data_IF_535982192860
#
_entry.id   IF_535982192860
#
_cell.length_a   1.000
_cell.length_b   1.000
_cell.length_c   1.000
_cell.angle_alpha   90.00
_cell.angle_beta   90.00
_cell.angle_gamma   90.00
#
_symmetry.space_group_name_H-M   'P 1'
#
loop_
_entity.id
_entity.type
_entity.pdbx_description
1 polymer ?
#
# COMPACT_ATOMS: atom_id res chain seq x y z
N UNK A 1 16.43 11.94 -4.07
CA UNK A 1 15.47 11.83 -4.89
C UNK A 1 14.46 11.70 -3.79
N UNK A 2 13.00 12.41 -4.01
CA UNK A 2 12.06 11.55 -3.78
C UNK A 2 12.11 9.97 -3.80
N UNK A 3 11.72 9.09 -2.81
CA UNK A 3 11.38 7.76 -2.61
C UNK A 3 10.30 7.55 -4.02
N UNK A 4 10.76 6.36 -4.66
CA UNK A 4 9.86 5.94 -5.86
C UNK A 4 8.58 5.47 -5.32
N UNK A 5 7.12 5.94 -5.79
CA UNK A 5 5.98 5.30 -5.37
C UNK A 5 5.44 4.97 -6.53
N UNK A 6 4.75 3.97 -6.23
CA UNK A 6 3.85 3.39 -7.32
C UNK A 6 2.46 3.13 -6.49
N UNK A 7 1.38 3.50 -7.78
CA UNK A 7 -0.31 2.86 -7.40
C UNK A 7 -0.20 1.55 -7.90
N UNK A 8 -0.79 0.19 -7.25
CA UNK A 8 -0.60 -0.70 -7.58
C UNK A 8 -2.25 -1.01 -7.44
N UNK A 9 -2.24 -1.73 -8.48
CA UNK A 9 -4.09 -1.91 -8.67
C UNK A 9 -4.33 -3.03 -8.35
N UNK A 10 -3.57 -4.47 -8.42
CA UNK A 10 -3.91 -6.01 -8.52
C UNK A 10 -2.28 -6.16 -7.47
N UNK A 11 -3.05 -7.57 -6.97
CA UNK A 11 -2.09 -8.63 -6.73
C UNK A 11 -0.73 -9.06 -7.50
N UNK A 12 -1.33 -9.28 -8.50
CA UNK A 12 -0.25 -9.86 -9.83
C UNK A 12 0.89 -8.80 -9.28
N UNK A 13 0.40 -7.10 -9.81
CA UNK A 13 1.24 -5.89 -10.07
C UNK A 13 1.57 -5.92 -8.54
N UNK A 14 1.35 -6.01 -7.24
CA UNK A 14 1.71 -6.51 -6.12
C UNK A 14 3.17 -7.01 -6.14
N UNK A 15 3.05 -8.55 -6.68
CA UNK A 15 3.94 -9.38 -6.17
C UNK A 15 4.89 -9.26 -7.16
N UNK A 16 4.45 -8.91 -8.40
CA UNK A 16 5.54 -8.31 -9.64
C UNK A 16 6.69 -7.22 -9.63
N UNK A 17 5.97 -5.99 -8.32
CA UNK A 17 6.78 -5.39 -8.01
C UNK A 17 7.42 -5.55 -6.36
N UNK A 18 7.43 -6.42 -5.79
CA UNK A 18 7.89 -6.98 -4.51
C UNK A 18 9.06 -7.51 -5.39
N UNK A 19 8.94 -8.70 -6.10
CA UNK A 19 10.21 -9.52 -6.65
C UNK A 19 11.04 -8.58 -7.53
N UNK A 20 10.80 -8.00 -8.01
CA UNK A 20 11.58 -6.70 -8.97
C UNK A 20 12.10 -5.85 -8.03
N UNK A 21 12.05 -5.69 -6.81
CA UNK A 21 12.70 -5.05 -5.52
C UNK A 21 13.60 -6.00 -4.99
N UNK A 22 13.25 -6.90 -4.58
CA UNK A 22 13.97 -8.26 -4.13
C UNK A 22 15.26 -8.25 -5.16
N UNK A 23 15.13 -8.78 -6.39
CA UNK A 23 15.83 -9.01 -7.01
C UNK A 23 16.98 -7.85 -7.15
N UNK A 24 16.60 -6.47 -6.65
CA UNK A 24 17.49 -5.19 -6.93
C UNK A 24 17.70 -4.93 -5.37
N UNK A 25 17.69 -5.96 -4.02
CA UNK A 25 18.11 -5.52 -3.25
C UNK A 25 17.47 -4.22 -2.14
N UNK A 26 16.56 -3.75 -2.58
CA UNK A 26 15.72 -2.83 -2.48
C UNK A 26 14.36 -2.75 -1.14
N UNK A 27 14.67 -2.19 0.23
CA UNK A 27 13.80 -2.31 0.90
C UNK A 27 12.08 -1.96 0.56
N UNK A 28 11.51 -2.82 0.66
CA UNK A 28 9.77 -2.49 0.50
C UNK A 28 8.89 -1.67 1.63
N UNK A 29 8.17 -0.54 1.26
CA UNK A 29 6.83 -0.46 2.19
C UNK A 29 5.65 -0.80 1.23
N UNK A 30 5.07 -1.47 1.78
CA UNK A 30 3.31 -1.54 1.01
C UNK A 30 2.30 -0.94 1.99
N UNK A 31 1.82 -0.06 1.65
CA UNK A 31 0.89 0.91 2.51
C UNK A 31 -0.68 0.43 1.64
N UNK A 32 -1.59 -0.01 2.36
CA UNK A 32 -2.61 -0.66 1.68
C UNK A 32 -4.22 0.55 2.72
N UNK A 33 -4.55 0.81 1.76
CA UNK A 33 -5.99 2.61 2.03
C UNK A 33 -6.85 1.44 1.47
N UNK A 34 -8.08 2.03 2.08
CA UNK A 34 -8.87 2.46 1.00
C UNK A 34 -9.24 3.03 -0.32
N UNK A 35 -9.69 2.62 -0.78
CA UNK A 35 -9.47 3.27 -2.79
C UNK A 35 -9.89 4.77 -2.21
N UNK A 36 -9.46 6.18 -3.78
CA UNK A 36 -9.75 6.74 -3.81
C UNK A 36 -11.13 7.57 -4.33
N UNK A 37 -11.70 8.49 -3.12
CA UNK A 37 -13.17 8.81 -3.61
C UNK A 37 -13.08 9.93 -5.27
N UNK A 38 -13.63 9.90 -5.68
CA UNK A 38 -13.73 10.28 -7.16
C UNK A 38 -13.96 11.59 -7.25
N UNK A 39 -14.60 11.96 -6.18
CA UNK A 39 -15.53 13.47 -5.44
C UNK A 39 -14.22 14.37 -4.74
N UNK A 40 -13.66 13.51 -4.05
CA UNK A 40 -12.97 14.12 -3.32
C UNK A 40 -12.00 14.21 -3.06
N UNK A 41 -11.49 13.12 -4.04
CA UNK A 41 -9.80 12.84 -3.99
C UNK A 41 -9.05 12.38 -2.88
N UNK A 42 -10.25 11.88 -1.82
CA UNK A 42 -9.68 10.87 -0.74
C UNK A 42 -9.59 10.14 -0.45
N UNK A 43 -9.46 8.98 0.70
CA UNK A 43 -9.76 7.86 0.59
C UNK A 43 -11.16 7.61 1.35
N UNK A 44 -11.84 6.58 1.18
CA UNK A 44 -12.85 7.05 1.99
C UNK A 44 -12.75 6.30 3.35
N UNK A 45 -12.13 5.76 3.71
CA UNK A 45 -11.36 5.92 5.49
C UNK A 45 -10.84 6.99 5.90
N UNK A 46 -11.65 7.64 6.79
CA UNK A 46 -10.99 9.02 7.93
C UNK A 46 -9.67 8.30 8.24
N UNK A 47 -9.49 7.11 8.61
CA UNK A 47 -8.09 6.89 9.30
C UNK A 47 -7.00 6.29 8.13
N UNK A 48 -7.20 6.28 6.97
CA UNK A 48 -6.49 6.15 6.01
C UNK A 48 -6.12 7.66 5.53
N UNK A 49 -6.54 8.31 5.02
CA UNK A 49 -6.52 10.23 5.53
C UNK A 49 -5.88 10.50 6.41
N UNK A 50 -6.13 10.08 7.43
CA UNK A 50 -4.79 10.83 8.56
C UNK A 50 -3.79 10.44 8.32
N UNK A 51 -3.66 9.21 8.37
CA UNK A 51 -2.12 8.12 7.70
C UNK A 51 -1.66 8.89 6.62
N UNK A 52 -2.30 9.39 5.45
CA UNK A 52 -1.73 9.35 4.03
C UNK A 52 -1.27 10.70 4.48
N UNK A 53 -1.84 12.16 5.06
CA UNK A 53 -1.11 13.33 5.35
C UNK A 53 0.34 12.98 6.59
N UNK A 54 0.21 12.02 7.22
CA UNK A 54 1.50 11.29 7.63
C UNK A 54 2.42 10.73 7.26
N UNK A 55 2.42 10.21 5.80
CA UNK A 55 2.81 9.46 5.53
C UNK A 55 3.74 10.48 4.31
N UNK A 56 3.02 11.47 3.71
CA UNK A 56 3.61 12.82 2.78
C UNK A 56 4.52 13.49 3.76
N UNK A 57 4.13 13.66 4.86
CA UNK A 57 5.58 14.39 5.54
C UNK A 57 6.54 13.75 6.26
N UNK A 58 6.66 12.41 5.91
CA UNK A 58 7.97 10.97 6.63
C UNK A 58 8.55 10.57 5.45
N UNK A 59 7.79 10.59 3.58
CA UNK A 59 8.40 9.86 2.63
C UNK A 59 9.50 10.50 2.52
N UNK A 60 9.70 11.60 2.60
CA UNK A 60 11.48 12.38 2.60
C UNK A 60 12.28 11.94 3.35
N UNK A 61 11.97 10.75 4.14
CA UNK A 61 13.41 10.57 5.04
C UNK A 61 13.90 9.03 4.79
N UNK A 62 13.25 8.21 3.77
CA UNK A 62 13.59 7.26 3.44
C UNK A 62 14.81 7.20 2.52
N UNK A 63 15.34 6.27 2.20
CA UNK A 63 16.71 6.00 1.31
C UNK A 63 16.01 6.20 -0.17
N UNK A 64 16.96 6.60 -1.07
CA UNK A 64 16.33 6.38 -2.49
C UNK A 64 16.35 5.28 -3.15
N UNK A 65 16.70 4.43 -2.20
CA UNK A 65 16.92 2.98 -3.02
C UNK A 65 15.51 2.51 -2.49
N UNK A 66 14.75 3.13 -1.78
CA UNK A 66 13.42 1.97 -1.42
C UNK A 66 12.18 2.23 -2.13
N UNK A 67 11.27 1.50 -1.64
CA UNK A 67 10.29 1.29 -2.68
C UNK A 67 9.30 1.59 -1.67
N UNK A 68 7.94 2.31 -2.21
CA UNK A 68 6.61 2.45 -1.58
C UNK A 68 5.67 2.10 -2.66
N UNK A 69 5.03 1.51 -2.38
CA UNK A 69 3.69 0.43 -3.05
C UNK A 69 2.26 0.80 -2.10
N UNK A 70 1.54 1.94 -2.98
CA UNK A 70 0.22 2.08 -2.45
C UNK A 70 -0.99 1.27 -3.34
N UNK A 71 -1.14 0.72 -2.55
CA UNK A 71 -2.54 -0.64 -2.64
C UNK A 71 -3.96 -0.12 -2.18
N UNK A 72 -4.64 -0.07 -3.26
CA UNK A 72 -6.10 0.33 -3.22
C UNK A 72 -6.84 -0.78 -2.37
N UNK A 73 -7.36 -1.32 -1.65
CA UNK A 73 -8.48 -2.48 -1.37
C UNK A 73 -9.47 -2.52 -2.05
N UNK A 74 -9.91 -1.50 -2.93
CA UNK A 74 -11.48 -1.19 -3.03
C UNK A 74 -12.25 -0.37 -2.18
N UNK A 75 -13.52 -0.14 -2.47
CA UNK A 75 -14.33 0.83 -1.74
C UNK A 75 -14.84 -0.05 -0.87
N UNK A 76 -15.68 0.83 0.51
CA UNK A 76 -16.29 0.78 1.40
C UNK A 76 -16.87 -1.07 1.68
N UNK A 77 -17.76 -0.94 0.63
CA UNK A 77 -18.43 -2.14 0.24
C UNK A 77 -17.64 -3.47 -0.08
N UNK A 78 -17.08 -3.00 -0.84
CA UNK A 78 -15.56 -4.18 -0.97
C UNK A 78 -14.61 -4.81 -0.10
N UNK A 79 -14.24 -3.74 0.44
CA UNK A 79 -13.57 -3.90 2.16
C UNK A 79 -14.65 -4.95 3.39
N UNK A 80 -15.55 -4.56 3.10
CA UNK A 80 -16.46 -5.16 4.28
C UNK A 80 -16.85 -6.43 3.74
N UNK A 81 -16.69 -6.89 2.52
CA UNK A 81 -16.89 -8.11 2.04
C UNK A 81 -15.71 -9.40 2.66
N UNK A 82 -15.93 -10.25 3.61
CA UNK A 82 -14.95 -11.26 4.38
C UNK A 82 -14.15 -11.76 2.96
N UNK A 83 -15.00 -11.85 1.49
CA UNK A 83 -13.94 -12.34 0.37
C UNK A 83 -13.66 -11.66 -0.24
N UNK A 84 -13.02 -10.40 0.41
CA UNK A 84 -11.87 -8.84 -0.55
C UNK A 84 -10.71 -9.98 -0.39
N UNK A 85 -10.31 -9.98 -1.76
CA UNK A 85 -8.94 -10.50 -2.24
C UNK A 85 -7.81 -10.34 -1.23
N UNK A 86 -7.30 -9.24 -0.93
CA UNK A 86 -6.45 -8.55 0.14
C UNK A 86 -6.84 -9.24 1.74
N UNK A 87 -8.04 -9.63 1.85
CA UNK A 87 -8.43 -9.97 3.58
C UNK A 87 -7.76 -11.43 3.48
N UNK A 88 -8.11 -12.20 2.19
CA UNK A 88 -8.10 -13.62 2.24
C UNK A 88 -6.79 -13.79 1.45
N UNK A 89 -5.80 -13.56 1.04
CA UNK A 89 -5.28 -13.13 0.38
C UNK A 89 -3.70 -14.27 1.59
N UNK A 90 -3.36 -15.50 1.22
CA UNK A 90 -2.78 -16.16 2.01
C UNK A 90 -1.33 -15.29 2.74
N UNK A 91 -1.12 -14.43 1.91
CA UNK A 91 0.49 -13.53 2.10
C UNK A 91 0.34 -12.37 2.72
N UNK A 92 -1.03 -11.83 2.67
CA UNK A 92 -0.83 -10.20 2.97
C UNK A 92 -1.70 -10.27 4.38
N UNK A 93 -3.06 -11.37 4.28
CA UNK A 93 -3.91 -11.76 5.23
C UNK A 93 -4.69 -9.82 5.96
N UNK A 94 -4.91 -9.13 5.49
CA UNK A 94 -5.28 -7.54 5.96
C UNK A 94 -5.83 -7.55 6.79
N UNK A 95 -5.91 -7.12 8.24
CA UNK A 95 -7.22 -7.57 9.29
C UNK A 95 -7.53 -5.87 9.13
N UNK A 96 -7.03 -4.88 8.88
CA UNK A 96 -7.89 -3.51 9.33
C UNK A 96 -7.27 -2.81 8.36
N UNK A 97 -7.93 -1.46 8.34
CA UNK A 97 -7.00 -0.28 7.48
C UNK A 97 -6.49 0.60 7.86
N UNK A 98 -5.72 2.05 8.18
CA UNK A 98 -4.57 1.18 7.34
C UNK A 98 -4.04 0.25 7.71
N UNK A 99 -2.96 -0.10 6.78
CA UNK A 99 -1.75 -1.25 7.10
C UNK A 99 -0.60 -0.68 6.38
N UNK A 100 0.73 -0.60 6.72
CA UNK A 100 2.02 -0.35 6.17
C UNK A 100 2.54 -1.66 6.85
N UNK A 101 2.99 -2.72 5.47
CA UNK A 101 4.05 -3.31 5.98
C UNK A 101 5.24 -2.88 5.41
N UNK A 102 6.24 -3.15 6.32
CA UNK A 102 7.63 -3.09 6.03
C UNK A 102 8.40 -4.67 5.47
N UNK A 103 8.61 -5.18 4.28
CA UNK A 103 9.32 -6.28 3.84
C UNK A 103 10.85 -5.98 3.50
N UNK A 104 11.67 -6.30 4.27
CA UNK A 104 13.19 -6.55 4.29
C UNK A 104 13.69 -7.78 3.63
N UNK A 105 14.93 -8.06 2.58
CA UNK A 105 15.27 -9.32 2.67
C UNK A 105 16.64 -9.49 2.78
N UNK A 106 17.31 -10.21 3.56
CA UNK A 106 17.95 -10.59 3.95
C UNK A 106 18.93 -11.78 3.50
#
# INVERSE_FOLDING_TARGET
MPIEQFLVQSIDELASQIELAHQNGRHVFVYFSGSTDMNTGDSWSEDCCKCESILESTIGVTKDSDLFLMVEVGNENEWNDSNNKFRIHPLYQVKELPTLLSLSFF
#
